data_IF_641341559903
#
_entry.id   IF_641341559903
#
_cell.length_a   1.000
_cell.length_b   1.000
_cell.length_c   1.000
_cell.angle_alpha   90.00
_cell.angle_beta   90.00
_cell.angle_gamma   90.00
#
_symmetry.space_group_name_H-M   'P 1'
#
loop_
_entity.id
_entity.type
_entity.pdbx_description
1 polymer ?
#
# COMPACT_ATOMS: atom_id res chain seq x y z
N UNK A 1 10.06 -18.88 -12.17
CA UNK A 1 11.17 -17.46 -11.92
C UNK A 1 10.16 -16.37 -12.03
N UNK A 2 9.92 -15.89 -13.14
CA UNK A 2 9.33 -14.20 -13.32
C UNK A 2 7.54 -14.49 -12.31
N UNK A 3 6.97 -15.39 -12.18
CA UNK A 3 5.86 -15.48 -11.25
C UNK A 3 6.25 -15.32 -9.95
N UNK A 4 7.25 -15.33 -9.80
CA UNK A 4 8.13 -15.39 -8.26
C UNK A 4 7.78 -14.24 -7.91
N UNK A 5 8.54 -13.13 -8.77
CA UNK A 5 8.73 -11.95 -8.40
C UNK A 5 7.79 -11.32 -8.63
N UNK A 6 6.51 -11.28 -9.76
CA UNK A 6 5.17 -10.44 -9.10
C UNK A 6 5.00 -11.07 -7.89
N UNK A 7 4.95 -12.77 -7.28
CA UNK A 7 4.10 -12.61 -6.41
C UNK A 7 4.30 -11.98 -4.98
N UNK A 8 6.12 -12.05 -5.06
CA UNK A 8 7.27 -11.24 -3.60
C UNK A 8 6.78 -10.07 -3.75
N UNK A 9 6.53 -9.16 -5.27
CA UNK A 9 5.92 -7.71 -4.64
C UNK A 9 4.66 -7.45 -3.97
N UNK A 10 3.85 -8.23 -4.70
CA UNK A 10 2.39 -8.30 -4.44
C UNK A 10 2.87 -8.64 -2.87
N UNK A 11 3.26 -9.72 -1.88
CA UNK A 11 2.97 -10.18 -0.75
C UNK A 11 3.91 -9.00 -0.17
N UNK A 12 4.96 -8.33 -0.67
CA UNK A 12 5.56 -7.11 -0.20
C UNK A 12 4.58 -5.97 0.56
N UNK A 13 3.79 -5.99 -0.35
CA UNK A 13 2.54 -4.92 -0.39
C UNK A 13 1.25 -5.20 0.62
N UNK A 14 1.11 -6.24 0.70
CA UNK A 14 0.10 -7.17 1.52
C UNK A 14 0.76 -6.91 2.85
N UNK A 15 1.88 -7.12 3.02
CA UNK A 15 2.63 -7.41 4.53
C UNK A 15 2.91 -6.04 4.94
N UNK A 16 3.19 -5.42 4.20
CA UNK A 16 2.99 -4.10 4.72
C UNK A 16 1.76 -3.43 4.90
N UNK A 17 0.54 -3.56 4.35
CA UNK A 17 -0.48 -2.86 4.65
C UNK A 17 -1.29 -4.08 6.37
N UNK A 18 -0.38 -5.37 6.03
CA UNK A 18 -1.19 -5.89 7.40
C UNK A 18 -0.36 -5.24 8.72
N UNK A 19 1.25 -5.17 8.53
CA UNK A 19 1.65 -4.48 9.32
C UNK A 19 1.06 -2.93 9.83
N UNK A 20 1.02 -2.28 9.21
CA UNK A 20 0.30 -0.58 8.66
C UNK A 20 -1.11 -1.00 9.81
N UNK A 21 -2.16 -2.16 9.56
CA UNK A 21 -3.40 -2.06 9.93
C UNK A 21 -3.08 -2.86 11.59
N UNK A 22 -2.45 -3.75 11.86
CA UNK A 22 -1.98 -4.05 12.93
C UNK A 22 -1.65 -3.43 13.86
N UNK A 23 -0.48 -2.34 13.80
CA UNK A 23 -0.01 -1.37 14.16
C UNK A 23 -0.78 0.21 14.70
N UNK A 24 -1.39 0.39 13.67
CA UNK A 24 -2.35 1.51 13.83
C UNK A 24 -3.71 1.66 14.17
N UNK A 25 -4.75 0.37 13.96
CA UNK A 25 -5.47 -0.20 13.92
C UNK A 25 -6.23 -0.52 15.24
N UNK A 26 -5.20 -1.64 15.51
CA UNK A 26 -5.83 -2.85 16.55
C UNK A 26 -5.21 -2.54 18.10
N UNK A 27 -3.85 -2.31 18.03
CA UNK A 27 -2.93 -2.42 18.95
C UNK A 27 -2.78 -1.17 19.85
N UNK A 28 -2.91 0.27 18.95
CA UNK A 28 -3.37 2.16 19.79
C UNK A 28 -4.45 1.82 20.57
N UNK A 29 -5.59 1.44 20.10
CA UNK A 29 -6.65 1.39 20.60
C UNK A 29 -6.75 0.40 22.34
N UNK A 30 -5.74 -0.32 22.48
CA UNK A 30 -5.90 -1.21 23.58
C UNK A 30 -4.80 -0.60 24.93
N UNK A 31 -3.77 0.55 23.98
CA UNK A 31 -3.10 1.37 25.05
C UNK A 31 -4.32 3.06 25.36
N UNK A 32 -5.22 3.18 24.63
CA UNK A 32 -6.19 4.09 24.86
C UNK A 32 -7.39 4.54 25.79
N UNK A 33 -6.90 2.96 26.62
CA UNK A 33 -7.73 2.83 27.92
C UNK A 33 -8.40 3.74 29.29
N UNK A 34 -7.35 4.87 28.85
CA UNK A 34 -7.35 5.90 29.21
C UNK A 34 -8.21 7.81 28.86
N UNK A 35 -8.84 7.94 28.69
CA UNK A 35 -9.20 9.67 27.89
C UNK A 35 -8.22 10.27 27.53
N UNK A 36 -7.04 10.21 28.55
CA UNK A 36 -5.67 11.30 28.08
C UNK A 36 -4.74 10.95 27.14
N UNK A 37 -4.86 9.44 26.72
CA UNK A 37 -4.14 9.05 25.79
C UNK A 37 -4.61 9.44 24.04
N UNK A 38 -6.29 9.37 23.78
CA UNK A 38 -7.14 9.07 22.82
C UNK A 38 -6.50 10.81 21.65
N UNK A 39 -6.63 11.58 21.81
CA UNK A 39 -5.83 12.54 21.13
C UNK A 39 -4.15 12.06 20.67
N UNK A 40 -3.46 11.29 21.38
CA UNK A 40 -2.22 10.93 20.57
C UNK A 40 -2.56 9.79 19.53
N UNK A 41 -3.12 9.07 20.26
CA UNK A 41 -3.34 7.75 19.57
C UNK A 41 -4.03 8.11 17.92
N UNK A 42 -4.99 8.84 18.29
CA UNK A 42 -5.56 9.95 16.84
C UNK A 42 -4.56 10.67 16.26
N UNK A 43 -3.16 11.01 16.70
CA UNK A 43 -2.42 12.11 15.63
C UNK A 43 -1.30 10.88 14.75
N UNK A 44 -0.91 9.60 16.33
CA UNK A 44 -0.79 8.73 15.77
C UNK A 44 -0.90 8.05 14.30
N UNK A 45 -2.56 7.48 14.27
CA UNK A 45 -3.23 6.86 13.58
C UNK A 45 -3.32 8.25 12.20
N UNK A 46 -3.25 9.12 11.95
CA UNK A 46 -3.62 10.33 11.31
C UNK A 46 -2.10 10.25 10.71
N UNK A 47 -0.80 10.32 11.41
CA UNK A 47 0.40 10.83 10.42
C UNK A 47 0.66 9.15 9.91
N UNK A 48 0.39 8.08 10.51
CA UNK A 48 0.46 6.49 10.19
C UNK A 48 -0.27 6.72 8.66
N UNK A 49 -1.21 6.89 8.28
CA UNK A 49 -2.36 7.42 7.52
C UNK A 49 -1.73 8.04 6.35
N UNK A 50 -1.44 8.74 6.65
CA UNK A 50 -0.42 9.77 6.07
C UNK A 50 0.58 9.07 4.72
N UNK A 51 1.06 8.88 5.92
CA UNK A 51 2.57 8.16 5.37
C UNK A 51 2.29 7.20 4.38
N UNK A 52 1.41 5.93 5.02
CA UNK A 52 1.14 4.83 3.80
C UNK A 52 0.51 4.92 2.94
N UNK A 53 -0.38 6.20 2.70
CA UNK A 53 -0.89 7.02 1.55
C UNK A 53 0.34 7.54 0.42
N UNK A 54 1.75 7.89 1.02
CA UNK A 54 2.61 8.28 0.37
C UNK A 54 3.78 7.28 0.21
N UNK A 55 3.71 6.18 1.15
CA UNK A 55 4.90 5.43 1.13
C UNK A 55 4.50 4.36 -0.13
N UNK A 56 3.29 4.15 -0.20
CA UNK A 56 2.26 2.50 -1.25
C UNK A 56 2.79 3.64 -2.49
N UNK A 57 2.40 4.59 -2.77
CA UNK A 57 2.27 5.04 -4.18
C UNK A 57 4.06 4.87 -4.67
N UNK A 58 4.59 5.79 -3.98
CA UNK A 58 6.09 6.07 -4.08
C UNK A 58 7.13 4.64 -4.65
N UNK A 59 6.11 3.40 -3.82
CA UNK A 59 7.36 1.96 -3.71
C UNK A 59 6.29 1.33 -5.21
N UNK A 60 5.27 1.67 -5.23
CA UNK A 60 4.52 1.10 -6.46
C UNK A 60 4.98 1.42 -7.84
N UNK A 61 5.34 3.17 -7.49
CA UNK A 61 6.14 4.03 -8.93
C UNK A 61 7.28 3.11 -8.93
N UNK A 62 8.47 3.11 -8.35
CA UNK A 62 9.68 2.36 -8.25
C UNK A 62 9.09 1.21 -9.17
N UNK A 63 8.71 0.29 -8.48
CA UNK A 63 8.57 -1.14 -8.51
C UNK A 63 7.81 -1.19 -10.45
N UNK A 64 6.71 -0.74 -10.51
CA UNK A 64 6.40 -0.15 -11.96
C UNK A 64 7.39 0.13 -12.96
N UNK A 65 8.35 1.06 -12.34
CA UNK A 65 9.55 1.15 -13.19
C UNK A 65 10.72 0.12 -14.15
N UNK A 66 10.45 -0.93 -12.98
CA UNK A 66 11.49 -2.22 -13.02
C UNK A 66 10.48 -2.78 -14.71
N UNK A 67 9.02 -3.03 -14.90
CA UNK A 67 8.42 -3.77 -15.62
C UNK A 67 7.81 -2.98 -17.02
N UNK A 68 8.53 -2.10 -17.10
CA UNK A 68 8.28 -1.07 -18.18
C UNK A 68 6.65 -1.43 -18.56
N UNK A 69 5.67 -0.52 -17.52
CA UNK A 69 4.46 -0.48 -17.76
C UNK A 69 4.34 0.68 -18.56
N UNK A 70 3.01 0.57 -19.28
CA UNK A 70 2.61 2.06 -20.13
C UNK A 70 2.67 3.04 -19.06
N UNK A 71 2.77 3.95 -19.28
CA UNK A 71 2.65 5.45 -18.69
C UNK A 71 1.22 5.46 -18.00
N UNK A 72 0.18 5.58 -18.95
CA UNK A 72 -1.16 5.42 -18.64
C UNK A 72 -1.88 4.29 -17.29
N UNK A 73 -1.07 3.57 -17.24
CA UNK A 73 -1.52 2.71 -16.40
C UNK A 73 -0.74 2.70 -15.08
N UNK A 74 0.19 3.17 -14.98
CA UNK A 74 0.96 3.34 -14.34
C UNK A 74 0.16 4.60 -13.41
N UNK A 75 0.21 5.77 -14.09
CA UNK A 75 -0.36 6.86 -14.05
C UNK A 75 -2.13 6.41 -12.90
N UNK A 76 -2.62 5.38 -13.32
CA UNK A 76 -4.03 4.52 -13.02
C UNK A 76 -3.13 3.98 -11.84
N UNK A 77 -2.43 3.11 -11.09
CA UNK A 77 -2.05 2.64 -10.28
C UNK A 77 -1.65 3.58 -8.78
N UNK A 78 -1.27 4.67 -9.57
CA UNK A 78 -0.54 5.87 -8.40
C UNK A 78 -2.03 6.34 -8.46
N UNK A 79 -3.10 7.11 -8.92
CA UNK A 79 -4.15 7.38 -8.55
C UNK A 79 -5.02 6.63 -7.85
N UNK A 80 -5.34 5.63 -8.32
CA UNK A 80 -5.86 4.21 -7.23
C UNK A 80 -5.56 4.03 -5.70
N UNK A 81 -4.03 3.83 -5.80
CA UNK A 81 -3.23 4.14 -4.67
C UNK A 81 -3.35 5.31 -3.12
N UNK A 82 -3.70 6.07 -4.09
CA UNK A 82 -3.60 7.81 -3.10
C UNK A 82 -5.14 7.79 -2.78
N UNK A 83 -5.99 7.17 -3.39
CA UNK A 83 -7.33 6.66 -2.74
C UNK A 83 -8.05 5.99 -1.68
N UNK A 84 -7.09 4.88 -2.29
CA UNK A 84 -6.65 3.17 -1.49
C UNK A 84 -5.56 2.81 -1.58
N UNK A 85 -5.00 2.52 -0.66
CA UNK A 85 -3.77 1.87 -1.36
C UNK A 85 -3.96 0.61 -1.62
N UNK A 86 -4.54 -0.47 -1.02
CA UNK A 86 -4.65 -2.02 -1.57
C UNK A 86 -4.99 -2.22 -3.52
N UNK A 87 -6.44 -0.90 -3.15
CA UNK A 87 -6.84 -0.94 -4.47
C UNK A 87 -5.41 -0.44 -5.53
N UNK A 88 -4.57 0.53 -5.51
CA UNK A 88 -4.09 0.57 -5.84
C UNK A 88 -2.68 -1.12 -6.52
N UNK A 89 -2.52 -1.57 -5.56
CA UNK A 89 -1.53 -2.63 -5.08
C UNK A 89 -2.72 -3.84 -6.26
N UNK A 90 -3.93 -3.87 -6.32
CA UNK A 90 -4.70 -4.82 -7.33
C UNK A 90 -4.90 -4.67 -8.86
N UNK A 91 -4.79 -3.42 -8.53
CA UNK A 91 -4.42 -3.00 -9.87
C UNK A 91 -3.23 -2.65 -10.69
N UNK A 92 -2.20 -3.03 -9.97
CA UNK A 92 -0.60 -2.91 -10.65
C UNK A 92 -0.68 -4.45 -11.18
N UNK A 93 -1.44 -5.52 -10.08
CA UNK A 93 -1.10 -7.08 -10.22
C UNK A 93 -2.02 -7.34 -11.60
N UNK A 94 -3.02 -6.72 -11.73
CA UNK A 94 -4.23 -6.84 -12.53
C UNK A 94 -3.44 -6.65 -14.14
N UNK A 95 -2.82 -5.74 -13.74
CA UNK A 95 -2.04 -4.86 -15.40
C UNK A 95 -1.07 -5.97 -15.52
N UNK A 96 -0.05 -6.06 -14.61
CA UNK A 96 0.86 -6.79 -14.47
C UNK A 96 0.56 -8.46 -15.60
N UNK A 97 -0.42 -8.85 -14.46
CA UNK A 97 -0.93 -10.06 -15.24
C UNK A 97 -1.69 -10.26 -16.94
N UNK A 98 -2.33 -8.96 -16.86
CA UNK A 98 -2.65 -8.71 -18.69
C UNK A 98 -1.41 -8.44 -19.76
N UNK A 99 -0.50 -7.67 -18.79
CA UNK A 99 1.12 -7.17 -19.99
C UNK A 99 1.84 -8.93 -20.45
N UNK A 100 1.46 -9.85 -19.33
CA UNK A 100 2.18 -10.55 -19.42
C UNK A 100 1.80 -11.63 -20.91
N UNK A 101 0.52 -11.24 -20.73
CA UNK A 101 -0.06 -12.09 -21.93
C UNK A 101 -0.02 -12.04 -23.05
N UNK A 102 0.38 -11.13 -23.57
CA UNK A 102 0.54 -10.10 -24.84
C UNK A 102 2.52 -10.68 -25.45
#
# INVERSE_FOLDING_TARGET
MMNENLLRIIYKYIYLLIFYYLFTNSWLWFFAYNDSNVEVINKIMTVGTILTSILIPFLLFIDSRKIDIPTIYLILILVSSFIYPLMGVVLFSLIFISHKHQ
#
